data_IF_558988923539
#
_entry.id   IF_558988923539
#
_cell.length_a   1.000
_cell.length_b   1.000
_cell.length_c   1.000
_cell.angle_alpha   90.00
_cell.angle_beta   90.00
_cell.angle_gamma   90.00
#
_symmetry.space_group_name_H-M   'P 1'
#
loop_
_entity.id
_entity.type
_entity.pdbx_description
1 polymer ?
#
# COMPACT_ATOMS: atom_id res chain seq x y z
N UNK A 1 11.02 7.93 -14.76
CA UNK A 1 11.49 6.26 -13.74
C UNK A 1 12.09 7.14 -12.52
N UNK A 2 11.85 7.09 -11.74
CA UNK A 2 12.65 7.03 -10.44
C UNK A 2 13.25 5.91 -9.97
N UNK A 3 14.38 5.54 -9.90
CA UNK A 3 15.05 4.57 -9.59
C UNK A 3 15.14 4.88 -8.62
N UNK A 4 14.21 4.44 -7.53
CA UNK A 4 14.66 4.39 -5.39
C UNK A 4 15.97 4.00 -5.41
N UNK A 5 16.81 5.27 -4.88
CA UNK A 5 18.40 5.16 -4.65
C UNK A 5 18.65 4.91 -3.17
N UNK A 6 18.17 5.16 -2.85
CA UNK A 6 17.34 4.99 -0.78
C UNK A 6 16.40 4.15 0.23
N UNK A 7 16.77 3.10 0.78
CA UNK A 7 15.80 2.93 1.60
C UNK A 7 14.77 3.73 1.86
N UNK A 8 15.10 4.92 2.38
CA UNK A 8 14.48 6.68 2.67
C UNK A 8 13.40 6.78 1.25
N UNK A 9 13.82 6.68 0.14
CA UNK A 9 13.05 6.71 -1.23
C UNK A 9 12.34 5.65 -1.41
N UNK A 10 12.25 4.27 -0.73
CA UNK A 10 11.23 3.46 -0.95
C UNK A 10 10.40 3.63 -0.08
N UNK A 11 10.31 3.67 1.65
CA UNK A 11 9.82 4.55 2.28
C UNK A 11 8.93 5.74 1.96
N UNK A 12 9.47 6.20 1.65
CA UNK A 12 8.44 7.27 0.89
C UNK A 12 7.20 7.26 -0.35
N UNK A 13 7.64 5.93 -1.08
CA UNK A 13 6.91 6.01 -2.14
C UNK A 13 5.94 4.74 -1.44
N UNK A 14 6.42 3.74 -0.78
CA UNK A 14 5.36 3.39 0.05
C UNK A 14 4.31 4.33 0.90
N UNK A 15 4.72 5.01 1.50
CA UNK A 15 3.80 6.11 2.28
C UNK A 15 2.75 6.39 1.18
N UNK A 16 3.27 7.14 -0.15
CA UNK A 16 2.41 7.56 -0.93
C UNK A 16 1.64 6.68 -1.69
N UNK A 17 2.06 5.08 -1.91
CA UNK A 17 0.65 4.08 -1.85
C UNK A 17 -0.18 3.81 -1.40
N UNK A 18 0.12 4.13 0.14
CA UNK A 18 -0.81 4.40 1.44
C UNK A 18 -1.81 5.10 1.32
N UNK A 19 -1.69 6.36 0.97
CA UNK A 19 -2.47 7.48 0.82
C UNK A 19 -3.28 7.07 -0.52
N UNK A 20 -2.46 6.51 -1.91
CA UNK A 20 -3.67 6.10 -2.90
C UNK A 20 -4.57 4.65 -2.43
N UNK A 21 -3.85 4.33 -1.41
CA UNK A 21 -4.92 3.33 -1.43
C UNK A 21 -6.07 3.50 -0.22
N UNK A 22 -6.00 4.34 0.31
CA UNK A 22 -6.85 5.25 1.53
C UNK A 22 -7.79 5.99 0.17
N UNK A 23 -7.49 6.75 -0.79
CA UNK A 23 -8.51 7.34 -1.63
C UNK A 23 -9.37 5.94 -2.24
N UNK A 24 -8.79 4.88 -3.00
CA UNK A 24 -9.62 3.75 -3.44
C UNK A 24 -10.23 3.57 -2.16
N UNK A 25 -9.81 3.18 -1.24
CA UNK A 25 -10.99 2.68 -0.60
C UNK A 25 -12.41 3.72 -0.47
N UNK A 26 -12.16 4.85 -0.22
CA UNK A 26 -13.24 5.80 -0.45
C UNK A 26 -13.70 5.83 -1.41
N UNK A 27 -13.01 5.27 -2.73
CA UNK A 27 -13.75 6.09 -4.06
C UNK A 27 -14.80 4.41 -4.04
N UNK A 28 -14.53 3.99 -3.62
CA UNK A 28 -15.67 1.79 -3.14
C UNK A 28 -16.43 2.36 -2.52
N UNK A 29 -16.15 2.87 -1.61
CA UNK A 29 -17.87 3.13 -0.14
C UNK A 29 -18.02 4.26 -0.95
N UNK A 30 -17.64 4.81 -1.81
CA UNK A 30 -19.29 5.79 -2.95
C UNK A 30 -19.63 5.06 -3.58
N UNK A 31 -19.27 3.83 -3.71
CA UNK A 31 -20.00 3.10 -5.06
C UNK A 31 -21.32 1.84 -4.49
N UNK A 32 -21.95 3.26 -3.59
CA UNK A 32 -23.21 2.63 -3.02
C UNK A 32 -24.94 2.26 -3.60
N UNK A 33 -24.46 3.26 -4.87
CA UNK A 33 -25.63 3.33 -5.36
C UNK A 33 -25.52 2.17 -6.25
N UNK A 34 -25.26 1.16 -6.47
CA UNK A 34 -25.85 -0.06 -7.86
C UNK A 34 -26.54 -1.30 -7.50
N UNK A 35 -27.50 -0.89 -8.34
CA UNK A 35 -28.90 -1.48 -8.30
C UNK A 35 -28.90 -3.13 -8.54
N UNK A 36 -28.00 -3.10 -9.73
CA UNK A 36 -27.58 -4.37 -10.53
C UNK A 36 -27.29 -5.49 -10.14
N UNK A 37 -26.90 -6.80 -10.09
CA UNK A 37 -26.01 -7.74 -9.34
C UNK A 37 -24.57 -7.52 -9.97
N UNK A 38 -24.33 -7.32 -10.92
CA UNK A 38 -23.06 -7.33 -11.82
C UNK A 38 -22.15 -5.68 -11.21
N UNK A 39 -22.62 -5.21 -11.67
CA UNK A 39 -22.31 -3.78 -10.40
C UNK A 39 -21.56 -4.19 -8.92
N UNK A 40 -22.70 -4.93 -8.12
CA UNK A 40 -22.46 -5.24 -6.79
C UNK A 40 -21.36 -6.00 -6.71
N UNK A 41 -20.89 -7.11 -7.60
CA UNK A 41 -19.88 -8.26 -7.81
C UNK A 41 -19.00 -7.17 -8.09
N UNK A 42 -18.60 -6.16 -9.00
CA UNK A 42 -17.18 -5.38 -9.41
C UNK A 42 -17.05 -4.33 -8.29
N UNK A 43 -17.76 -3.64 -7.58
CA UNK A 43 -17.88 -3.36 -6.14
C UNK A 43 -16.97 -4.23 -5.23
N UNK A 44 -17.82 -5.75 -4.91
CA UNK A 44 -17.03 -6.33 -4.10
C UNK A 44 -15.65 -6.86 -4.60
N UNK A 45 -15.65 -7.12 -5.83
CA UNK A 45 -14.18 -7.23 -6.32
C UNK A 45 -13.28 -5.96 -6.25
N UNK A 46 -13.76 -5.20 -5.90
CA UNK A 46 -12.99 -3.76 -6.16
C UNK A 46 -12.55 -3.91 -4.06
N UNK A 47 -13.30 -3.76 -3.68
CA UNK A 47 -13.43 -3.66 -2.43
C UNK A 47 -12.31 -5.07 -1.78
N UNK A 48 -12.09 -6.11 -2.25
CA UNK A 48 -11.10 -7.19 -1.71
C UNK A 48 -10.16 -6.68 -2.35
N UNK A 49 -10.08 -6.08 -3.95
CA UNK A 49 -8.20 -5.62 -4.18
C UNK A 49 -8.01 -4.78 -3.39
N UNK A 50 -8.55 -3.78 -2.66
CA UNK A 50 -8.11 -2.78 -1.70
C UNK A 50 -8.00 -3.30 -0.33
N UNK A 51 -8.42 -3.74 -0.01
CA UNK A 51 -8.26 -4.88 1.47
C UNK A 51 -6.53 -5.33 0.92
N UNK A 52 -6.33 -6.44 -0.31
CA UNK A 52 -5.16 -7.37 -0.88
C UNK A 52 -4.18 -5.98 -0.88
N UNK A 53 -4.40 -4.71 -1.41
CA UNK A 53 -3.45 -4.14 -1.70
C UNK A 53 -2.52 -3.54 -0.34
N UNK A 54 -4.12 -3.59 0.40
CA UNK A 54 -3.51 -3.27 2.03
C UNK A 54 -2.39 -3.82 2.72
N UNK A 55 -2.85 -4.94 3.12
CA UNK A 55 -1.75 -5.97 3.49
C UNK A 55 -0.42 -5.92 3.41
N UNK A 56 -1.01 -6.35 1.83
CA UNK A 56 0.67 -6.53 1.01
C UNK A 56 1.73 -5.06 1.13
N UNK A 57 1.15 -4.09 1.29
CA UNK A 57 1.73 -2.64 1.48
C UNK A 57 2.27 -2.62 2.92
N UNK A 58 1.19 -2.90 3.79
CA UNK A 58 1.91 -2.82 5.20
C UNK A 58 3.21 -3.87 5.74
N UNK A 59 2.83 -5.16 4.85
CA UNK A 59 4.31 -5.78 5.03
C UNK A 59 5.05 -5.20 4.55
N UNK A 60 5.25 -4.91 3.24
CA UNK A 60 6.28 -4.36 2.44
C UNK A 60 6.86 -3.17 3.29
N UNK A 61 5.99 -2.07 3.64
CA UNK A 61 6.64 -1.44 4.80
C UNK A 61 7.39 -1.89 6.01
N UNK A 62 6.75 -2.67 6.58
CA UNK A 62 7.77 -3.28 7.78
C UNK A 62 8.90 -3.95 7.18
N UNK A 63 9.30 -4.91 6.09
CA UNK A 63 10.49 -5.26 5.38
C UNK A 63 11.75 -4.15 4.97
N UNK A 64 10.69 -2.92 4.36
CA UNK A 64 11.59 -1.71 4.91
C UNK A 64 11.81 -1.45 5.90
N UNK A 65 11.43 -1.29 6.99
CA UNK A 65 11.75 -0.56 7.89
C UNK A 65 12.61 -1.87 8.65
N UNK A 66 12.71 -2.88 8.45
CA UNK A 66 13.15 -4.08 9.28
C UNK A 66 15.01 -3.99 8.36
N UNK A 67 14.57 -3.61 6.91
CA UNK A 67 16.35 -3.30 6.23
C UNK A 67 16.50 -2.23 6.69
N UNK A 68 15.89 -0.48 6.87
CA UNK A 68 16.74 -0.04 7.82
C UNK A 68 17.45 -0.46 9.27
N UNK A 69 16.81 -0.62 9.84
CA UNK A 69 17.30 -0.32 11.06
C UNK A 69 18.42 -1.74 11.02
N UNK A 70 18.42 -2.91 9.91
CA UNK A 70 19.60 -3.55 9.74
C UNK A 70 20.99 -3.02 9.38
N UNK A 71 20.46 -2.51 8.51
CA UNK A 71 21.63 -1.32 7.93
C UNK A 71 22.19 -0.42 9.05
N UNK A 72 21.51 0.43 9.40
CA UNK A 72 21.72 1.17 10.73
C UNK A 72 22.45 0.69 11.98
N UNK A 73 22.08 -0.87 12.23
CA UNK A 73 22.77 -1.76 12.79
C UNK A 73 24.43 -2.19 12.28
N UNK A 74 24.80 -2.23 11.29
CA UNK A 74 25.71 -2.74 10.62
C UNK A 74 26.40 -1.92 10.60
N UNK A 75 26.37 -0.21 10.06
CA UNK A 75 26.93 0.33 10.14
C UNK A 75 27.52 1.32 11.58
N UNK A 76 26.58 0.89 12.76
CA UNK A 76 27.11 1.45 14.21
C UNK A 76 28.10 0.37 14.08
N UNK A 77 28.40 -1.22 13.84
CA UNK A 77 29.47 -2.06 14.07
C UNK A 77 30.34 -2.11 13.77
N UNK A 78 30.45 -1.66 12.32
CA UNK A 78 31.88 -1.17 11.73
C UNK A 78 32.59 0.16 12.14
#
# INVERSE_FOLDING_TARGET
>A
MSTATSLEDISLELSKLSCLLSALELTTDGMTAADDEYSRQRRDATVGLVEAMRVQMEKTHQEVQNQIKQELARKRAA
#
